data_IF_365145174981
#
_entry.id   IF_365145174981
#
_cell.length_a   1.000
_cell.length_b   1.000
_cell.length_c   1.000
_cell.angle_alpha   90.00
_cell.angle_beta   90.00
_cell.angle_gamma   90.00
#
_symmetry.space_group_name_H-M   'P 1'
#
loop_
_entity.id
_entity.type
_entity.pdbx_description
1 polymer ?
#
# COMPACT_ATOMS: atom_id res chain seq x y z
N UNK A 1 -29.28 -45.10 -15.86
CA UNK A 1 -28.08 -44.76 -15.19
C UNK A 1 -27.84 -42.74 -15.20
N UNK A 2 -28.11 -42.55 -13.97
CA UNK A 2 -27.89 -40.88 -13.98
C UNK A 2 -26.53 -40.56 -14.46
N UNK A 3 -26.25 -39.56 -15.01
CA UNK A 3 -24.73 -38.84 -15.97
C UNK A 3 -24.79 -37.86 -14.19
N UNK A 4 -23.58 -37.51 -13.95
CA UNK A 4 -22.99 -36.93 -12.69
C UNK A 4 -22.38 -35.54 -13.66
N UNK A 5 -23.48 -34.65 -13.60
CA UNK A 5 -22.92 -33.43 -13.74
C UNK A 5 -21.70 -32.63 -13.03
N UNK A 6 -20.76 -32.60 -13.08
CA UNK A 6 -19.88 -32.03 -12.36
C UNK A 6 -20.08 -30.55 -12.83
N UNK A 7 -20.22 -30.07 -11.16
CA UNK A 7 -20.38 -28.51 -11.43
C UNK A 7 -18.95 -28.09 -10.98
N UNK A 8 -17.99 -27.45 -11.70
CA UNK A 8 -16.77 -26.90 -11.39
C UNK A 8 -17.18 -25.94 -10.71
N UNK A 9 -17.11 -25.75 -9.38
CA UNK A 9 -16.71 -24.64 -8.79
C UNK A 9 -15.46 -23.56 -9.53
N UNK A 10 -16.20 -22.62 -10.20
CA UNK A 10 -14.73 -21.96 -10.70
C UNK A 10 -14.47 -20.50 -9.12
N UNK A 11 -13.43 -21.45 -7.67
CA UNK A 11 -12.86 -20.53 -6.90
C UNK A 11 -12.77 -19.43 -8.08
N UNK A 12 -12.95 -18.01 -7.55
CA UNK A 12 -12.33 -16.95 -7.96
C UNK A 12 -11.21 -16.28 -6.73
N UNK A 13 -10.53 -17.49 -6.73
CA UNK A 13 -9.25 -16.79 -5.72
C UNK A 13 -8.95 -15.60 -6.29
N UNK A 14 -9.24 -14.26 -5.76
CA UNK A 14 -9.01 -13.19 -5.87
C UNK A 14 -7.50 -12.90 -6.06
N UNK A 15 -7.00 -12.65 -6.83
CA UNK A 15 -5.77 -12.17 -7.55
C UNK A 15 -4.77 -11.64 -5.83
N UNK A 16 -4.36 -12.42 -5.06
CA UNK A 16 -3.74 -11.41 -3.70
C UNK A 16 -2.70 -10.82 -4.14
N UNK A 17 -1.97 -11.02 -5.70
CA UNK A 17 -1.48 -10.00 -5.93
C UNK A 17 -1.48 -8.71 -6.11
N UNK A 18 -2.53 -8.56 -6.52
CA UNK A 18 -3.15 -6.78 -6.51
C UNK A 18 -3.00 -6.36 -4.62
N UNK A 19 -3.04 -7.18 -3.98
CA UNK A 19 -2.98 -6.19 -2.33
C UNK A 19 -1.63 -6.28 -2.05
N UNK A 20 -0.56 -7.00 -2.27
CA UNK A 20 1.07 -6.83 -2.31
C UNK A 20 1.60 -5.76 -3.22
N UNK A 21 1.47 -5.66 -4.24
CA UNK A 21 1.47 -4.00 -5.38
C UNK A 21 1.32 -2.65 -4.74
N UNK A 22 -0.14 -2.74 -4.45
CA UNK A 22 -0.77 -1.80 -3.38
C UNK A 22 -0.23 -1.65 -2.12
N UNK A 23 0.52 -2.44 -1.52
CA UNK A 23 1.18 -2.31 -0.19
C UNK A 23 2.76 -1.26 -0.56
N UNK A 24 3.12 -1.51 -1.48
CA UNK A 24 4.37 -0.29 -2.13
C UNK A 24 4.34 1.14 -1.60
N UNK A 25 3.10 1.48 -1.54
CA UNK A 25 2.71 2.71 -1.38
C UNK A 25 1.89 2.63 0.29
N UNK A 26 2.12 3.52 1.18
CA UNK A 26 2.46 3.55 2.83
C UNK A 26 0.40 3.98 2.78
N UNK A 27 0.19 2.79 3.81
CA UNK A 27 -1.84 2.81 3.24
C UNK A 27 -2.40 2.64 2.33
N UNK A 28 -1.92 2.01 1.18
CA UNK A 28 -2.57 2.10 0.33
C UNK A 28 -3.42 0.43 -0.11
N UNK A 29 -2.81 -0.51 0.05
CA UNK A 29 -2.66 -1.65 0.61
C UNK A 29 -3.62 -2.14 1.61
N UNK A 30 -3.95 -1.20 2.57
CA UNK A 30 -4.92 -1.52 3.54
C UNK A 30 -6.38 -0.87 3.04
N UNK A 31 -6.19 -0.43 2.13
CA UNK A 31 -7.71 0.70 1.69
C UNK A 31 -8.16 -0.61 0.72
N UNK A 32 -7.55 -1.66 -0.06
CA UNK A 32 -8.41 -2.45 -0.81
C UNK A 32 -9.28 -3.77 0.50
N UNK A 33 -8.99 -4.05 1.80
CA UNK A 33 -9.01 -5.05 2.67
C UNK A 33 -10.19 -4.10 3.38
N UNK A 34 -10.76 -2.83 3.19
CA UNK A 34 -11.54 -1.58 4.22
C UNK A 34 -11.33 -1.42 5.21
N UNK A 35 -9.56 -1.36 5.80
CA UNK A 35 -9.43 -1.08 6.52
C UNK A 35 -8.18 0.53 6.50
N UNK A 36 -9.65 0.99 6.32
CA UNK A 36 -8.86 2.35 5.85
C UNK A 36 -7.91 3.10 7.05
N UNK A 37 -8.64 2.77 8.19
CA UNK A 37 -8.67 3.36 9.74
C UNK A 37 -7.13 3.46 9.39
N UNK A 38 -6.14 2.03 9.31
CA UNK A 38 -5.20 1.82 10.18
C UNK A 38 -3.67 2.48 8.86
N UNK A 39 -4.04 2.69 7.31
CA UNK A 39 -4.04 2.66 6.22
C UNK A 39 -3.31 4.14 6.58
N UNK A 40 -4.82 4.84 6.81
CA UNK A 40 -4.63 6.57 7.05
C UNK A 40 -4.10 7.12 8.10
N UNK A 41 -3.80 6.04 9.15
CA UNK A 41 -2.65 6.66 10.61
C UNK A 41 -1.10 6.64 9.89
N UNK A 42 -0.74 5.70 8.99
CA UNK A 42 0.37 5.28 8.99
C UNK A 42 1.10 6.38 7.84
N UNK A 43 -0.20 7.13 6.93
CA UNK A 43 -0.19 8.14 5.48
C UNK A 43 -0.09 9.50 6.46
N UNK A 44 -0.43 9.53 7.43
CA UNK A 44 -0.46 10.26 8.06
C UNK A 44 1.05 11.19 8.90
N UNK A 45 1.35 10.01 8.96
CA UNK A 45 2.60 10.03 10.08
C UNK A 45 4.05 10.01 9.34
N UNK A 46 3.72 9.24 7.94
CA UNK A 46 4.38 9.37 7.00
C UNK A 46 4.45 11.08 6.26
N UNK A 47 3.47 11.54 5.95
CA UNK A 47 3.59 12.67 5.77
C UNK A 47 4.22 13.84 6.80
N UNK A 48 3.51 14.08 7.87
CA UNK A 48 3.97 14.50 8.46
C UNK A 48 5.26 14.51 8.87
N UNK A 49 6.37 13.35 8.98
CA UNK A 49 7.67 12.89 9.16
C UNK A 49 8.23 13.76 8.02
N UNK A 50 7.58 13.87 7.05
CA UNK A 50 8.36 14.17 5.78
C UNK A 50 8.06 15.84 5.41
N UNK A 51 6.83 16.49 6.41
CA UNK A 51 7.17 17.68 6.00
C UNK A 51 7.88 18.86 7.62
N UNK A 52 8.29 17.82 8.53
CA UNK A 52 8.83 18.19 9.20
C UNK A 52 10.53 18.07 9.20
N UNK A 53 10.86 17.29 8.19
CA UNK A 53 12.11 16.66 8.00
C UNK A 53 12.82 17.78 6.50
N UNK A 54 11.85 18.22 5.67
CA UNK A 54 11.87 18.82 4.73
C UNK A 54 13.25 20.18 4.75
N UNK A 55 12.96 20.79 5.51
CA UNK A 55 13.48 22.29 6.12
C UNK A 55 15.03 21.72 6.30
N UNK A 56 15.45 20.40 6.84
CA UNK A 56 16.40 19.32 6.64
C UNK A 56 16.89 18.91 5.77
N UNK A 57 16.03 18.08 5.19
CA UNK A 57 16.77 17.98 3.66
C UNK A 57 17.24 19.09 2.56
N UNK A 58 16.49 19.54 2.83
CA UNK A 58 16.59 21.20 1.77
C UNK A 58 18.35 21.58 2.44
N UNK A 59 18.49 21.76 3.53
CA UNK A 59 19.81 22.56 4.12
C UNK A 59 20.86 21.30 3.91
N UNK A 60 20.44 19.55 4.25
CA UNK A 60 21.42 18.81 4.10
C UNK A 60 21.96 18.56 2.70
N UNK A 61 20.91 18.57 1.59
CA UNK A 61 21.21 18.58 -0.01
C UNK A 61 21.81 19.74 -0.49
N UNK A 62 21.27 20.94 0.51
CA UNK A 62 22.52 22.41 -0.04
C UNK A 62 23.51 22.59 0.46
N UNK A 63 23.76 21.60 1.10
CA UNK A 63 25.23 21.59 2.07
C UNK A 63 25.81 20.79 1.44
N UNK A 64 25.67 19.34 1.01
CA UNK A 64 25.97 18.24 0.04
C UNK A 64 26.59 18.50 -1.03
N UNK A 65 25.81 19.52 -1.52
CA UNK A 65 25.97 19.95 -3.01
C UNK A 65 27.01 21.02 -3.39
N UNK A 66 27.17 21.97 -1.87
CA UNK A 66 28.06 23.10 -2.17
C UNK A 66 29.17 22.99 -1.20
N UNK A 67 29.57 22.00 -0.14
CA UNK A 67 30.25 21.69 0.48
C UNK A 67 30.97 20.42 -0.29
#
# INVERSE_FOLDING_TARGET
MPTQHTEKKFDMTQPRNIATILSIIPGLGQLYNRRIVKGLLFFIVSIAFLIVFWDFLDIGIWGAFLL
#
